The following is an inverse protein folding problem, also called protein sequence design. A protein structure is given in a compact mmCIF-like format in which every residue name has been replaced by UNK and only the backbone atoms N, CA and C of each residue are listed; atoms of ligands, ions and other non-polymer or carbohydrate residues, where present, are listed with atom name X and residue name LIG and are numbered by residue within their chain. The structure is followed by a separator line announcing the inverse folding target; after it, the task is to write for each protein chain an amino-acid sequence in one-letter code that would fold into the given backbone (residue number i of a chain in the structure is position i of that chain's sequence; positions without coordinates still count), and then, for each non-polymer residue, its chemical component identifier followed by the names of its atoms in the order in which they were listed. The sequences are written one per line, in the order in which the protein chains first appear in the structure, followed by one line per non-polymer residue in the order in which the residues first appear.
data_IF_262225263274
#
_entry.id   IF_262225263274
#
_cell.length_a   1.000
_cell.length_b   1.000
_cell.length_c   1.000
_cell.angle_alpha   90.00
_cell.angle_beta   90.00
_cell.angle_gamma   90.00
#
_symmetry.space_group_name_H-M   'P 1'
#
loop_
_entity.id
_entity.type
_entity.pdbx_description
1 polymer ?
#
# COMPACT_ATOMS: atom_id res chain seq x y z
N UNK A 1 5.08 10.83 -21.32
CA UNK A 1 4.63 9.09 -22.14
C UNK A 1 5.57 8.30 -22.04
N UNK A 2 6.88 8.10 -21.32
CA UNK A 2 7.80 6.96 -21.29
C UNK A 2 7.35 5.96 -20.41
N UNK A 3 6.71 5.93 -19.22
CA UNK A 3 6.15 5.20 -18.26
C UNK A 3 4.98 4.10 -18.91
N UNK A 4 4.23 5.06 -19.76
CA UNK A 4 3.28 4.30 -20.20
C UNK A 4 3.58 3.18 -21.20
N UNK A 5 4.15 4.02 -22.04
CA UNK A 5 5.15 3.01 -23.58
C UNK A 5 5.80 1.83 -22.46
N UNK A 6 6.52 2.40 -21.40
CA UNK A 6 6.94 1.06 -20.70
C UNK A 6 5.84 -0.21 -20.78
N UNK A 7 4.79 0.59 -19.55
CA UNK A 7 3.65 -0.24 -19.29
C UNK A 7 3.51 -1.03 -20.63
N UNK A 8 3.06 -0.51 -21.67
CA UNK A 8 2.66 -1.31 -22.64
C UNK A 8 3.70 -2.21 -23.15
N UNK A 9 5.01 -2.42 -23.37
CA UNK A 9 5.77 -2.91 -23.68
C UNK A 9 5.76 -4.38 -22.55
N UNK A 10 5.89 -3.84 -21.79
CA UNK A 10 6.02 -4.92 -20.66
C UNK A 10 4.71 -5.77 -20.66
N UNK A 11 3.80 -5.42 -21.43
CA UNK A 11 2.47 -6.20 -21.25
C UNK A 11 2.03 -6.25 -20.40
N UNK A 12 2.07 -5.04 -18.94
CA UNK A 12 1.54 -4.80 -18.18
C UNK A 12 0.09 -3.70 -18.40
N UNK A 13 0.13 -3.02 -19.48
CA UNK A 13 -0.46 -2.14 -19.78
C UNK A 13 -2.08 -3.35 -20.22
N UNK A 14 -1.45 -3.99 -20.71
CA UNK A 14 -2.68 -5.32 -21.84
C UNK A 14 -3.29 -5.82 -20.49
N UNK A 15 -2.54 -6.60 -19.59
CA UNK A 15 -2.90 -7.25 -18.54
C UNK A 15 -3.57 -6.14 -17.76
N UNK A 16 -3.74 -5.15 -17.02
CA UNK A 16 -4.84 -4.06 -16.47
C UNK A 16 -5.79 -3.59 -16.90
N UNK A 17 -5.77 -3.63 -18.51
CA UNK A 17 -7.01 -3.05 -19.44
C UNK A 17 -7.88 -4.48 -19.82
N UNK A 18 -7.83 -5.83 -19.47
CA UNK A 18 -8.31 -6.52 -19.17
C UNK A 18 -9.80 -6.84 -18.51
N UNK A 19 -10.73 -7.27 -18.84
CA UNK A 19 -12.25 -7.67 -17.67
C UNK A 19 -11.80 -7.65 -16.65
N UNK A 20 -10.50 -8.40 -16.22
CA UNK A 20 -10.20 -9.01 -14.77
C UNK A 20 -8.94 -8.26 -14.29
N UNK A 21 -8.12 -7.93 -14.92
CA UNK A 21 -6.79 -7.49 -14.16
C UNK A 21 -6.76 -5.93 -13.41
N UNK A 22 -7.65 -4.95 -13.95
CA UNK A 22 -7.98 -3.84 -12.97
C UNK A 22 -8.51 -4.09 -11.66
N UNK A 23 -10.17 -4.80 -11.78
CA UNK A 23 -10.82 -5.54 -10.40
C UNK A 23 -9.85 -6.34 -9.63
N UNK A 24 -9.30 -6.87 -9.97
CA UNK A 24 -7.67 -8.13 -9.09
C UNK A 24 -7.29 -7.38 -8.39
N UNK A 25 -6.46 -6.18 -9.10
CA UNK A 25 -5.71 -5.04 -8.66
C UNK A 25 -6.16 -4.53 -7.45
N UNK A 26 -7.32 -3.97 -8.03
CA UNK A 26 -8.10 -3.26 -6.89
C UNK A 26 -8.27 -3.92 -5.06
N UNK A 27 -9.24 -5.26 -5.73
CA UNK A 27 -8.90 -6.18 -4.50
C UNK A 27 -7.62 -6.10 -4.12
N UNK A 28 -6.85 -6.56 -4.75
CA UNK A 28 -5.45 -6.79 -3.58
C UNK A 28 -5.01 -5.55 -3.07
N UNK A 29 -5.35 -4.25 -3.77
CA UNK A 29 -4.98 -3.00 -2.62
C UNK A 29 -5.92 -2.87 -1.65
N UNK A 30 -7.07 -2.95 -1.96
CA UNK A 30 -8.16 -2.99 -0.45
C UNK A 30 -8.35 -3.97 0.36
N UNK A 31 -7.61 -4.75 0.26
CA UNK A 31 -7.06 -6.12 0.99
C UNK A 31 -5.69 -5.53 1.91
N UNK A 32 -4.97 -4.86 1.05
CA UNK A 32 -3.65 -4.69 1.66
C UNK A 32 -4.15 -3.37 2.51
N UNK A 33 -4.35 -2.50 2.10
CA UNK A 33 -5.55 -1.13 3.07
C UNK A 33 -6.06 -1.53 4.19
N UNK A 34 -6.73 -3.25 4.13
CA UNK A 34 -7.47 -3.44 5.67
C UNK A 34 -6.36 -3.68 6.60
N UNK A 35 -5.35 -4.52 5.52
CA UNK A 35 -4.12 -5.41 6.83
C UNK A 35 -3.62 -4.31 7.39
N UNK A 36 -3.01 -2.87 6.43
CA UNK A 36 -2.21 -1.73 6.92
C UNK A 36 -3.27 -1.05 8.47
N UNK A 37 -4.21 -1.27 7.66
CA UNK A 37 -5.22 -0.27 8.55
C UNK A 37 -5.18 -1.43 9.69
N UNK A 38 -5.76 -2.08 10.17
CA UNK A 38 -5.87 -3.44 11.00
C UNK A 38 -4.28 -3.16 11.81
N UNK A 39 -3.13 -3.17 11.29
CA UNK A 39 -2.14 -3.33 11.77
C UNK A 39 -1.53 -2.14 12.87
N UNK A 40 -1.62 -1.04 11.63
CA UNK A 40 -1.17 0.26 12.40
C UNK A 40 -2.28 0.88 13.21
N UNK A 41 -3.31 0.45 12.86
CA UNK A 41 -4.95 0.87 13.90
C UNK A 41 -4.64 0.02 15.24
N UNK A 42 -4.12 -1.18 15.21
CA UNK A 42 -3.92 -2.01 16.41
C UNK A 42 -2.88 -1.38 17.44
N UNK A 43 -1.74 -0.76 16.73
CA UNK A 43 -0.71 -0.19 17.26
C UNK A 43 -0.98 1.27 18.37
N UNK A 44 -1.65 2.16 17.38
CA UNK A 44 -2.37 3.05 17.67
C UNK A 44 -3.24 3.21 18.78
N UNK A 45 -4.09 2.36 18.72
CA UNK A 45 -5.59 1.76 19.69
C UNK A 45 -5.00 1.58 20.82
N UNK A 46 -3.14 0.79 21.08
CA UNK A 46 -2.31 0.36 22.29
C UNK A 46 -1.80 2.01 22.55
N UNK A 47 -1.74 2.61 22.04
CA UNK A 47 -0.69 3.77 22.11
C UNK A 47 -1.66 4.95 22.82
N UNK A 48 -3.05 4.68 22.41
CA UNK A 48 -3.85 5.87 22.79
C UNK A 48 -4.07 4.88 24.43
N UNK A 49 -4.24 3.99 24.74
CA UNK A 49 -4.50 3.23 25.94
C UNK A 49 -5.38 2.43 26.20
N UNK A 50 -6.49 2.86 24.95
CA UNK A 50 -7.75 1.61 24.66
C UNK A 50 -7.41 0.17 24.72
N UNK A 51 -6.43 -0.45 23.63
CA UNK A 51 -6.18 -1.59 23.93
C UNK A 51 -4.46 -2.01 24.63
N UNK A 52 -5.24 -1.65 26.20
CA UNK A 52 -3.59 -1.81 27.63
C UNK A 52 -3.84 -3.37 27.91
N UNK A 53 -4.73 -4.21 26.45
CA UNK A 53 -4.95 -6.03 27.34
C UNK A 53 -3.84 -6.34 25.97
N UNK A 54 -3.73 -5.99 25.02
CA UNK A 54 -2.53 -6.53 23.96
C UNK A 54 -1.03 -6.48 24.65
N UNK A 55 -0.33 -7.39 24.45
CA UNK A 55 1.51 -7.23 24.79
C UNK A 55 2.28 -7.33 23.85
N UNK A 56 3.09 -6.53 24.30
CA UNK A 56 4.42 -5.82 23.15
C UNK A 56 4.54 -7.12 21.99
N UNK A 57 4.55 -8.16 22.96
CA UNK A 57 4.90 -9.62 21.69
C UNK A 57 3.66 -9.98 21.09
N UNK A 58 2.69 -9.91 21.37
CA UNK A 58 1.21 -9.45 19.82
C UNK A 58 1.25 -8.68 18.82
N UNK A 59 2.04 -7.38 19.51
CA UNK A 59 1.94 -6.29 18.49
C UNK A 59 3.26 -7.12 17.19
N UNK A 60 4.30 -7.11 17.70
CA UNK A 60 5.44 -7.57 16.93
C UNK A 60 5.25 -8.77 16.32
N UNK A 61 3.84 -9.74 16.38
CA UNK A 61 3.72 -10.91 15.27
C UNK A 61 2.45 -10.08 14.38
N UNK A 62 1.58 -8.65 14.62
CA UNK A 62 1.39 -8.24 13.41
C UNK A 62 2.01 -7.68 12.38
N UNK A 63 3.44 -7.28 12.93
CA UNK A 63 4.33 -6.49 11.72
C UNK A 63 4.59 -6.96 10.05
N UNK A 64 4.75 -8.31 10.74
CA UNK A 64 4.63 -8.64 9.05
C UNK A 64 3.62 -9.19 8.56
N UNK A 65 2.54 -9.02 8.80
CA UNK A 65 1.37 -8.89 8.04
C UNK A 65 1.08 -7.06 7.66
N UNK A 66 1.61 -6.35 8.70
CA UNK A 66 1.64 -4.47 7.93
C UNK A 66 2.39 -4.31 6.60
N UNK A 67 3.52 -5.72 7.00
CA UNK A 67 4.32 -4.77 6.08
C UNK A 67 4.33 -5.73 4.44
N UNK A 68 3.28 -7.08 4.55
CA UNK A 68 2.83 -7.68 3.61
C UNK A 68 1.79 -6.73 2.95
N UNK A 69 0.90 -6.20 4.06
CA UNK A 69 -0.24 -4.94 3.49
C UNK A 69 0.23 -3.75 2.70
N UNK A 70 1.19 -3.61 3.48
CA UNK A 70 2.37 -2.41 2.65
C UNK A 70 2.68 -2.45 1.33
N UNK A 71 3.14 -3.69 1.31
CA UNK A 71 3.90 -4.13 -0.16
C UNK A 71 3.23 -4.62 -1.02
N UNK A 72 1.38 -4.96 -0.83
CA UNK A 72 0.22 -5.13 -1.40
C UNK A 72 -0.29 -3.79 -2.66
N UNK A 73 0.12 -3.21 -1.02
CA UNK A 73 -0.52 -1.71 -1.53
C UNK A 73 0.07 -0.74 -2.63
N UNK A 74 1.73 -0.68 -2.48
CA UNK A 74 2.77 -0.39 -2.94
C UNK A 74 2.57 -0.66 -4.61
N UNK A 75 2.92 -2.46 -4.62
CA UNK A 75 2.47 -2.77 -5.54
C UNK A 75 1.61 -2.59 -6.87
N UNK A 76 -0.01 -3.02 -6.01
CA UNK A 76 -0.79 -2.53 -6.78
C UNK A 76 -0.82 -1.02 -7.27
N UNK A 77 -0.35 -0.12 -6.07
CA UNK A 77 -0.41 1.40 -6.80
C UNK A 77 0.09 1.38 -7.83
N UNK A 78 1.64 1.14 -7.78
CA UNK A 78 2.45 1.23 -8.84
C UNK A 78 1.91 1.10 -10.54
N UNK A 79 1.15 0.08 -10.05
CA UNK A 79 0.26 -0.52 -11.31
C UNK A 79 -1.37 0.50 -11.77
N UNK A 80 -1.71 0.75 -10.58
CA UNK A 80 -2.77 2.17 -11.24
C UNK A 80 -1.69 3.28 -11.83
N UNK A 81 -0.51 3.83 -11.29
CA UNK A 81 0.05 4.96 -11.75
C UNK A 81 0.82 4.68 -13.33
N UNK A 82 1.21 3.28 -13.17
CA UNK A 82 2.03 2.65 -14.46
C UNK A 82 0.83 2.88 -15.50
N UNK A 83 -0.28 2.28 -15.46
CA UNK A 83 -1.27 2.31 -16.41
C UNK A 83 -1.82 3.58 -16.55
N UNK A 84 -2.11 4.36 -15.53
CA UNK A 84 -2.68 5.48 -15.61
C UNK A 84 -2.57 7.01 -15.45
N UNK A 85 -0.94 7.05 -15.60
CA UNK A 85 0.15 8.33 -15.33
C UNK A 85 -0.50 9.57 -14.96
N UNK A 86 -1.82 10.05 -16.16
CA UNK A 86 -2.36 11.50 -16.68
C UNK A 86 -3.59 11.51 -15.74
N UNK A 87 -4.47 10.26 -14.82
CA UNK A 87 -5.20 10.58 -13.47
C UNK A 87 -4.80 10.85 -12.63
N UNK A 88 -3.75 9.58 -12.06
CA UNK A 88 -2.92 9.66 -11.09
C UNK A 88 -1.68 10.64 -10.43
N UNK A 89 -0.69 10.74 -11.19
CA UNK A 89 0.37 11.99 -11.00
C UNK A 89 -0.18 13.19 -10.89
N UNK A 90 -1.19 13.76 -11.17
CA UNK A 90 -1.85 15.22 -11.09
C UNK A 90 -2.56 15.11 -10.36
N UNK A 91 -2.96 14.45 -9.35
CA UNK A 91 -4.09 14.24 -8.39
C UNK A 91 -3.40 14.66 -7.10
N UNK A 92 -3.20 15.97 -6.50
CA UNK A 92 -2.45 16.36 -5.16
C UNK A 92 -2.68 15.17 -3.73
N UNK A 93 -3.95 14.43 -4.21
CA UNK A 93 -4.59 13.92 -3.18
C UNK A 93 -3.64 12.42 -2.97
N UNK A 94 -3.41 11.90 -4.39
CA UNK A 94 -2.26 10.94 -4.73
C UNK A 94 -0.87 11.29 -4.18
N UNK A 95 -0.51 12.50 -4.32
CA UNK A 95 0.97 12.91 -3.99
C UNK A 95 0.77 12.92 -2.82
N UNK A 96 0.18 13.40 -1.63
CA UNK A 96 0.00 13.13 -0.44
C UNK A 96 -0.23 11.98 0.11
N UNK A 97 -0.67 10.96 -0.28
CA UNK A 97 -0.79 9.75 -0.22
C UNK A 97 0.49 9.13 0.01
N UNK A 98 1.12 8.73 -1.57
CA UNK A 98 2.67 8.41 -1.60
C UNK A 98 3.71 8.94 -0.37
N UNK A 99 3.69 10.31 -0.64
CA UNK A 99 4.30 10.69 0.74
C UNK A 99 4.22 10.06 1.83
N UNK A 100 2.94 10.06 2.53
CA UNK A 100 2.93 9.63 3.90
C UNK A 100 2.65 7.90 4.02
N UNK A 101 2.93 7.14 2.85
CA UNK A 101 3.38 5.87 3.05
C UNK A 101 4.93 5.61 2.58
N UNK A 102 5.53 6.75 1.82
CA UNK A 102 7.00 6.54 2.11
C UNK A 102 7.42 6.94 3.41
N UNK A 103 6.68 8.06 4.58
CA UNK A 103 7.42 8.39 5.88
C UNK A 103 7.02 6.92 6.97
N UNK A 104 5.74 6.59 6.51
CA UNK A 104 5.44 4.99 7.17
C UNK A 104 6.57 4.12 6.80
N UNK A 105 6.71 3.79 5.28
CA UNK A 105 8.08 2.70 5.26
C UNK A 105 9.43 3.21 5.82
N UNK A 106 10.02 4.72 5.82
CA UNK A 106 11.01 5.05 6.53
C UNK A 106 10.47 4.74 8.30
N UNK A 107 9.62 5.17 8.73
CA UNK A 107 9.38 4.65 9.70
C UNK A 107 9.64 3.33 10.42
N UNK A 108 9.07 2.40 9.70
CA UNK A 108 9.27 0.86 10.04
C UNK A 108 10.85 0.55 10.02
N UNK A 109 11.40 1.01 8.96
CA UNK A 109 12.80 0.47 8.58
C UNK A 109 13.50 0.62 9.60
N UNK A 110 13.44 2.78 9.67
CA UNK A 110 13.87 2.59 11.44
C UNK A 110 14.04 1.92 12.82
N UNK A 111 12.99 1.48 12.77
CA UNK A 111 12.19 0.87 13.99
C UNK A 111 12.47 -0.55 14.16
N UNK A 112 12.67 -1.02 12.55
CA UNK A 112 12.43 -2.77 12.71
C UNK A 112 13.48 -2.96 11.96
N UNK A 113 14.60 -2.32 11.58
CA UNK A 113 15.75 -2.85 10.59
C UNK A 113 16.63 -2.45 11.68
#
# INVERSE_FOLDING_TARGET
MAIEQWARDTGIFAMMNTKWGWPIAEIIHFFGLCLLIGTVGMFDLRMMGVARGVTMKELHRLVPFGIAGYAMCVVTGLLFVVTAPGQYLYNPAMQAKIMLMGVAGVNMAVFYG
#
